data_IF_534880561098
#
_entry.id   IF_534880561098
#
_cell.length_a   1.000
_cell.length_b   1.000
_cell.length_c   1.000
_cell.angle_alpha   90.00
_cell.angle_beta   90.00
_cell.angle_gamma   90.00
#
_symmetry.space_group_name_H-M   'P 1'
#
loop_
_entity.id
_entity.type
_entity.pdbx_description
1 polymer ?
#
# COMPACT_ATOMS: atom_id res chain seq x y z
N UNK A 1 24.01 17.38 -14.43
CA UNK A 1 22.59 16.48 -13.40
C UNK A 1 21.34 17.16 -13.42
N UNK A 2 20.23 17.04 -14.39
CA UNK A 2 19.14 17.82 -13.90
C UNK A 2 18.65 17.66 -12.81
N UNK A 3 18.26 19.18 -11.81
CA UNK A 3 18.04 19.16 -10.42
C UNK A 3 16.64 18.16 -10.38
N UNK A 4 16.41 17.41 -9.45
CA UNK A 4 14.82 16.60 -9.57
C UNK A 4 14.10 17.77 -8.85
N UNK A 5 13.29 17.52 -9.58
CA UNK A 5 12.09 18.78 -8.87
C UNK A 5 11.30 17.94 -7.48
N UNK A 6 12.13 18.14 -6.61
CA UNK A 6 11.10 17.55 -5.30
C UNK A 6 9.58 17.68 -4.88
N UNK A 7 9.32 19.03 -5.32
CA UNK A 7 8.05 19.60 -4.83
C UNK A 7 7.12 18.56 -6.01
N UNK A 8 7.24 18.65 -7.23
CA UNK A 8 6.57 17.47 -8.21
C UNK A 8 6.59 16.49 -7.75
N UNK A 9 7.68 15.37 -7.43
CA UNK A 9 7.62 14.00 -6.91
C UNK A 9 6.79 13.92 -5.66
N UNK A 10 6.67 15.00 -4.70
CA UNK A 10 5.91 14.60 -3.44
C UNK A 10 4.69 14.68 -3.75
N UNK A 11 4.19 15.62 -4.95
CA UNK A 11 2.77 16.22 -5.46
C UNK A 11 2.17 14.81 -6.26
N UNK A 12 3.14 14.14 -7.10
CA UNK A 12 3.00 12.95 -7.95
C UNK A 12 3.06 11.89 -6.88
N UNK A 13 3.54 11.41 -5.83
CA UNK A 13 3.47 10.41 -4.56
C UNK A 13 2.05 10.53 -4.39
N UNK A 14 1.71 11.68 -3.78
CA UNK A 14 0.87 11.58 -2.71
C UNK A 14 -0.48 11.81 -3.85
N UNK A 15 -0.69 12.27 -4.72
CA UNK A 15 -1.61 12.16 -5.88
C UNK A 15 -1.94 10.87 -6.49
N UNK A 16 -0.63 9.94 -6.62
CA UNK A 16 -0.44 8.48 -6.89
C UNK A 16 -1.16 8.04 -5.61
N UNK A 17 -0.90 7.52 -4.21
CA UNK A 17 -1.30 7.41 -2.58
C UNK A 17 -3.16 7.75 -2.92
N UNK A 18 -3.14 8.56 -3.30
CA UNK A 18 -4.82 8.80 -3.36
C UNK A 18 -5.40 8.21 -3.89
N UNK A 19 -5.11 8.52 -5.69
CA UNK A 19 -5.64 7.47 -6.35
C UNK A 19 -5.54 6.27 -6.21
N UNK A 20 -4.90 5.08 -5.99
CA UNK A 20 -4.51 3.97 -5.36
C UNK A 20 -5.65 3.75 -3.92
N UNK A 21 -5.74 4.24 -2.95
CA UNK A 21 -6.73 4.61 -1.93
C UNK A 21 -8.19 4.99 -2.36
N UNK A 22 -8.31 5.59 -3.34
CA UNK A 22 -9.63 5.77 -3.80
C UNK A 22 -9.89 4.95 -4.67
N UNK A 23 -9.71 4.17 -5.52
CA UNK A 23 -9.74 2.94 -6.42
C UNK A 23 -9.92 1.89 -5.51
N UNK A 24 -9.58 1.80 -4.34
CA UNK A 24 -9.66 0.85 -3.04
C UNK A 24 -11.49 0.68 -2.69
N UNK A 25 -11.40 2.12 -2.22
CA UNK A 25 -12.73 2.33 -1.69
C UNK A 25 -14.12 2.25 -2.49
N UNK A 26 -14.06 2.73 -3.86
CA UNK A 26 -14.44 2.58 -5.01
C UNK A 26 -15.35 0.80 -4.90
N UNK A 27 -14.06 0.19 -4.98
CA UNK A 27 -14.10 -1.18 -5.36
C UNK A 27 -14.83 -1.78 -3.98
N UNK A 28 -14.61 -1.32 -2.99
CA UNK A 28 -15.09 -2.08 -1.27
C UNK A 28 -16.66 -1.46 -1.32
N UNK A 29 -17.07 -0.16 -1.99
CA UNK A 29 -18.65 0.18 -2.06
C UNK A 29 -19.17 -0.68 -2.93
N UNK A 30 -18.82 -1.26 -4.55
CA UNK A 30 -19.25 -1.83 -5.28
C UNK A 30 -19.24 -2.99 -4.76
N UNK A 31 -18.31 -3.59 -3.96
CA UNK A 31 -18.97 -5.41 -3.36
C UNK A 31 -19.53 -5.36 -2.55
N UNK A 32 -19.52 -4.47 -1.36
CA UNK A 32 -21.10 -3.91 -0.34
C UNK A 32 -22.40 -3.70 -0.95
N UNK A 33 -22.43 -3.03 -2.26
CA UNK A 33 -23.77 -3.19 -2.95
C UNK A 33 -24.75 -4.13 -2.96
N UNK A 34 -23.13 -5.37 -3.43
CA UNK A 34 -23.92 -6.95 -4.18
C UNK A 34 -24.37 -7.73 -2.60
N UNK A 35 -23.82 -7.23 -1.46
CA UNK A 35 -24.41 -7.90 -0.28
C UNK A 35 -23.43 -8.69 0.30
N UNK A 36 -22.18 -8.50 -0.16
CA UNK A 36 -20.80 -9.11 0.04
C UNK A 36 -20.37 -8.20 1.39
N UNK A 37 -18.96 -9.47 1.73
CA UNK A 37 -18.65 -8.59 3.26
C UNK A 37 -17.41 -7.33 2.49
N UNK A 38 -17.62 -6.47 3.40
CA UNK A 38 -16.34 -5.08 2.71
C UNK A 38 -15.39 -5.38 3.66
N UNK A 39 -13.74 -4.92 3.32
CA UNK A 39 -12.59 -4.85 3.97
C UNK A 39 -11.51 -4.49 3.40
N UNK A 40 -10.66 -3.84 4.24
CA UNK A 40 -9.22 -3.33 3.91
C UNK A 40 -8.13 -4.20 4.59
N UNK A 41 -7.06 -4.58 3.25
CA UNK A 41 -5.89 -5.04 3.40
C UNK A 41 -5.19 -4.06 4.52
N UNK A 42 -4.49 -5.01 5.16
CA UNK A 42 -3.29 -4.20 5.98
C UNK A 42 -2.74 -3.66 5.15
N UNK A 43 -2.69 -3.86 3.22
CA UNK A 43 -1.66 -3.19 2.97
C UNK A 43 -2.49 -1.65 2.50
N UNK A 44 -3.97 -1.69 2.69
CA UNK A 44 -4.22 -0.17 2.34
C UNK A 44 -4.58 0.36 3.29
N UNK A 45 -4.72 0.20 4.55
CA UNK A 45 -4.10 0.83 5.67
C UNK A 45 -2.61 1.31 5.80
N UNK A 46 -1.85 0.96 5.29
CA UNK A 46 -0.24 1.02 5.34
C UNK A 46 -0.04 2.20 4.27
N UNK A 47 -1.03 1.82 3.24
CA UNK A 47 -0.52 3.55 1.96
C UNK A 47 -1.60 4.61 2.64
N UNK A 48 -2.63 4.57 3.40
CA UNK A 48 -3.19 5.63 4.15
C UNK A 48 -2.59 6.27 5.26
N UNK A 49 -1.16 5.28 6.33
CA UNK A 49 -0.57 5.90 7.08
C UNK A 49 1.21 6.47 6.55
N UNK A 50 1.39 6.01 4.94
CA UNK A 50 2.27 6.42 4.44
C UNK A 50 1.81 7.79 3.77
N UNK A 51 1.00 7.73 3.41
CA UNK A 51 0.31 8.94 2.90
C UNK A 51 0.26 9.93 3.79
N UNK A 52 -0.34 9.76 5.24
CA UNK A 52 -0.58 10.66 6.24
C UNK A 52 1.13 11.15 6.85
N UNK A 53 2.45 10.60 6.66
CA UNK A 53 3.44 10.55 7.28
C UNK A 53 4.48 11.76 6.09
N UNK A 54 3.96 10.84 4.24
CA UNK A 54 4.51 11.73 3.82
C UNK A 54 3.76 13.42 3.64
N UNK A 55 2.68 13.81 4.36
CA UNK A 55 2.18 14.56 4.19
C UNK A 55 2.85 15.48 5.52
N UNK A 56 2.98 14.65 6.33
CA UNK A 56 3.62 15.50 7.36
C UNK A 56 5.27 16.03 7.11
N UNK A 57 6.05 15.04 6.74
CA UNK A 57 7.70 15.12 6.67
C UNK A 57 7.95 15.69 5.50
N UNK A 58 7.17 15.57 4.07
CA UNK A 58 7.59 16.15 3.10
C UNK A 58 6.61 17.89 2.76
N UNK A 59 6.00 18.02 3.38
CA UNK A 59 5.23 19.17 3.39
C UNK A 59 5.06 19.99 4.55
N UNK A 60 4.39 19.35 5.70
CA UNK A 60 4.26 20.59 6.73
C UNK A 60 5.43 20.75 7.43
N UNK A 61 6.33 19.46 7.52
CA UNK A 61 8.33 20.14 7.99
C UNK A 61 8.67 20.83 7.40
N UNK A 62 8.76 20.75 5.94
CA UNK A 62 9.62 21.71 5.05
C UNK A 62 9.09 23.23 5.42
N UNK A 63 7.61 23.07 5.36
CA UNK A 63 6.96 24.59 5.82
C UNK A 63 7.24 25.40 7.05
N UNK A 64 7.56 24.56 8.42
CA UNK A 64 7.27 24.94 9.46
C UNK A 64 8.95 25.42 9.27
N UNK A 65 10.26 24.05 8.77
CA UNK A 65 11.73 24.73 9.35
C UNK A 65 12.40 25.23 7.53
N UNK A 66 11.86 25.29 6.91
CA UNK A 66 12.15 26.53 5.86
C UNK A 66 13.09 25.75 5.04
N UNK A 67 13.22 24.39 4.84
CA UNK A 67 14.59 23.26 4.17
C UNK A 67 13.30 21.87 4.05
N UNK A 68 13.99 20.94 3.45
CA UNK A 68 13.74 19.54 2.84
C UNK A 68 15.02 19.02 2.75
N UNK A 69 14.88 18.53 4.07
CA UNK A 69 15.94 17.75 5.46
C UNK A 69 16.21 16.20 4.81
N UNK A 70 16.99 16.01 5.68
CA UNK A 70 17.19 14.56 5.31
C UNK A 70 15.97 13.36 6.09
N UNK A 71 15.10 14.25 6.86
CA UNK A 71 14.15 13.39 7.49
C UNK A 71 12.87 12.94 6.17
N UNK A 72 12.93 14.35 5.39
CA UNK A 72 11.79 14.30 4.48
C UNK A 72 12.00 13.54 3.17
N UNK A 73 13.27 13.82 2.86
CA UNK A 73 13.94 12.60 1.68
C UNK A 73 14.04 11.28 1.97
N UNK A 74 14.20 10.83 3.16
CA UNK A 74 14.09 9.43 3.75
C UNK A 74 12.41 9.22 3.66
N UNK A 75 11.69 9.81 4.33
CA UNK A 75 10.32 9.74 4.00
C UNK A 75 10.08 9.36 2.71
N UNK A 76 9.96 10.12 2.09
CA UNK A 76 9.74 10.29 0.23
C UNK A 76 9.93 9.14 -0.61
N UNK A 77 11.64 8.81 0.07
CA UNK A 77 12.39 7.31 -0.96
C UNK A 77 11.32 6.32 0.08
N UNK A 78 10.84 5.51 1.17
CA UNK A 78 10.24 5.21 1.74
C UNK A 78 9.15 4.91 0.86
N UNK A 79 7.91 5.90 1.53
CA UNK A 79 6.38 6.15 0.40
C UNK A 79 6.26 5.68 -0.38
N UNK A 80 7.60 6.05 -1.52
CA UNK A 80 7.68 5.71 -2.97
C UNK A 80 7.87 4.65 -3.41
N UNK A 81 8.82 3.83 -2.44
CA UNK A 81 8.54 2.05 -2.44
C UNK A 81 7.55 1.59 -1.94
N UNK A 82 7.16 1.81 -1.03
CA UNK A 82 5.81 1.64 -0.72
C UNK A 82 4.32 1.47 -1.76
N UNK A 83 4.56 2.69 -2.41
CA UNK A 83 3.77 2.67 -3.34
C UNK A 83 3.95 1.51 -5.00
N UNK A 84 5.04 1.79 -5.00
CA UNK A 84 5.55 0.36 -5.97
C UNK A 84 5.55 -0.66 -5.87
N UNK A 85 5.97 -1.00 -4.37
CA UNK A 85 5.15 -2.34 -4.01
C UNK A 85 3.85 -2.81 -3.82
N UNK A 86 3.02 -1.67 -3.69
CA UNK A 86 1.70 -1.89 -3.60
C UNK A 86 1.20 -2.93 -4.26
N UNK A 87 0.52 -3.20 -5.76
CA UNK A 87 0.55 -3.74 -6.52
C UNK A 87 0.97 -5.36 -6.28
N UNK A 88 1.56 -5.79 -5.86
CA UNK A 88 2.63 -6.80 -5.58
C UNK A 88 1.96 -7.31 -4.19
N UNK A 89 2.16 -6.98 -3.19
CA UNK A 89 1.27 -6.47 -1.45
C UNK A 89 -0.26 -7.08 -2.18
N UNK A 90 -1.00 -6.23 -3.13
CA UNK A 90 -2.42 -7.17 -3.57
C UNK A 90 -2.27 -8.20 -4.00
N UNK A 91 -1.11 -8.59 -5.03
CA UNK A 91 -1.18 -10.33 -5.13
C UNK A 91 -1.24 -11.00 -4.45
N UNK A 92 0.23 -10.73 -3.22
CA UNK A 92 -0.34 -11.73 -2.16
C UNK A 92 -1.64 -11.39 -0.87
N UNK A 93 -2.72 -10.92 -1.15
CA UNK A 93 -3.44 -10.56 -0.67
C UNK A 93 -4.52 -11.52 -1.25
N UNK A 94 -4.25 -11.68 -2.44
CA UNK A 94 -5.31 -12.16 -3.30
C UNK A 94 -4.74 -13.65 -3.42
N UNK A 95 -3.73 -13.85 -2.82
CA UNK A 95 -3.08 -15.54 -2.73
C UNK A 95 -2.65 -15.87 -4.03
N UNK A 96 -2.89 -14.81 -5.19
CA UNK A 96 -2.32 -14.68 -6.59
C UNK A 96 -0.92 -15.34 -6.92
N UNK A 97 -0.07 -15.01 -6.27
CA UNK A 97 1.28 -15.57 -6.54
C UNK A 97 1.95 -16.97 -6.62
N UNK A 98 0.15 -18.15 -5.95
CA UNK A 98 0.21 -19.49 -6.60
C UNK A 98 -1.00 -20.10 -6.86
N UNK A 99 -0.90 -21.41 -7.49
CA UNK A 99 -2.15 -21.82 -8.07
C UNK A 99 -2.69 -22.56 -7.36
N UNK A 100 -2.20 -22.73 -6.35
CA UNK A 100 -2.90 -23.46 -5.00
C UNK A 100 -3.82 -22.21 -4.50
N UNK A 101 -3.29 -20.91 -3.93
CA UNK A 101 -3.92 -20.10 -3.58
C UNK A 101 -5.20 -19.70 -4.58
N UNK A 102 -4.88 -19.06 -6.00
CA UNK A 102 -6.06 -19.14 -6.56
C UNK A 102 -7.11 -20.09 -7.07
N UNK A 103 -7.11 -20.99 -6.32
CA UNK A 103 -7.79 -22.47 -6.85
C UNK A 103 -9.13 -22.36 -5.43
N UNK A 104 -8.42 -21.65 -4.22
CA UNK A 104 -9.52 -21.37 -3.05
C UNK A 104 -10.32 -20.19 -3.54
N UNK A 105 -10.68 -19.32 -4.33
CA UNK A 105 -11.37 -17.86 -5.00
C UNK A 105 -11.87 -18.63 -6.02
N UNK A 106 -11.44 -19.47 -6.84
CA UNK A 106 -12.22 -20.02 -7.80
C UNK A 106 -13.02 -21.62 -7.26
N UNK A 107 -13.27 -22.44 -6.14
CA UNK A 107 -14.02 -23.34 -6.18
C UNK A 107 -15.08 -22.98 -5.53
N UNK A 108 -15.22 -21.53 -4.78
CA UNK A 108 -16.01 -20.67 -4.01
C UNK A 108 -17.55 -20.07 -5.07
N UNK A 109 -17.15 -20.18 -6.33
CA UNK A 109 -17.94 -20.18 -7.31
C UNK A 109 -18.98 -21.15 -7.64
N UNK A 110 -18.33 -22.79 -7.78
CA UNK A 110 -19.69 -23.78 -8.13
C UNK A 110 -20.23 -24.27 -6.68
N UNK A 111 -20.20 -23.86 -5.49
CA UNK A 111 -20.62 -24.39 -4.51
C UNK A 111 -21.43 -22.83 -3.89
N UNK A 112 -22.54 -22.70 -4.25
CA UNK A 112 -23.90 -22.12 -4.13
C UNK A 112 -24.79 -22.55 -3.00
N UNK A 113 -24.15 -23.49 -2.64
CA UNK A 113 -25.05 -24.50 -1.79
C UNK A 113 -24.94 -24.29 -0.33
N UNK A 114 -25.23 -23.69 0.69
CA UNK A 114 -25.27 -23.99 1.77
C UNK A 114 -24.20 -23.79 2.84
N UNK A 115 -22.97 -24.16 2.68
CA UNK A 115 -22.00 -23.64 3.39
C UNK A 115 -21.46 -22.36 4.01
N UNK A 116 -21.50 -22.09 5.49
CA UNK A 116 -21.39 -21.47 5.95
C UNK A 116 -19.99 -20.03 5.25
N UNK A 117 -19.95 -19.10 5.33
CA UNK A 117 -18.98 -18.06 5.06
C UNK A 117 -18.09 -18.24 6.26
N UNK A 118 -17.83 -19.23 6.16
CA UNK A 118 -16.31 -19.52 7.34
C UNK A 118 -15.25 -19.16 6.63
N UNK A 119 -14.65 -18.00 7.67
CA UNK A 119 -13.13 -17.81 6.76
C UNK A 119 -12.51 -17.16 5.28
N UNK A 120 -13.45 -16.05 4.93
CA UNK A 120 -12.36 -15.23 4.22
C UNK A 120 -11.13 -14.66 4.92
N UNK A 121 -10.17 -15.27 5.06
CA UNK A 121 -9.09 -14.98 5.51
C UNK A 121 -8.60 -14.06 5.43
N UNK A 122 -9.00 -13.06 6.37
CA UNK A 122 -8.45 -11.39 6.55
C UNK A 122 -6.98 -10.97 6.04
N UNK A 123 -6.54 -11.67 6.50
CA UNK A 123 -4.93 -11.32 6.21
C UNK A 123 -3.74 -12.74 5.70
N UNK A 124 -3.94 -13.18 4.77
CA UNK A 124 -3.57 -14.28 4.17
C UNK A 124 -1.71 -14.61 4.11
N UNK A 125 -1.40 -16.11 4.11
CA UNK A 125 -0.06 -15.96 4.45
C UNK A 125 1.02 -14.97 3.28
N UNK A 126 0.47 -15.32 2.30
CA UNK A 126 1.14 -14.09 0.98
C UNK A 126 1.16 -12.83 1.43
N UNK A 127 0.12 -12.15 1.86
CA UNK A 127 -0.15 -10.65 2.43
C UNK A 127 1.29 -10.58 3.63
N UNK A 128 1.37 -11.71 4.35
CA UNK A 128 2.17 -11.08 5.13
C UNK A 128 3.57 -10.83 5.41
N UNK A 129 3.91 -12.36 4.18
CA UNK A 129 5.65 -12.03 4.05
C UNK A 129 5.71 -10.42 2.76
N UNK A 130 4.70 -10.54 1.79
CA UNK A 130 5.09 -9.87 0.84
C UNK A 130 4.97 -7.70 1.44
N UNK A 131 3.65 -8.29 2.75
CA UNK A 131 3.97 -6.55 3.47
C UNK A 131 5.15 -6.74 3.96
N UNK A 132 5.69 -8.05 4.89
CA UNK A 132 6.86 -7.89 5.59
C UNK A 132 8.03 -7.61 4.64
N UNK A 133 8.40 -7.60 3.56
CA UNK A 133 9.44 -7.74 2.72
C UNK A 133 9.54 -6.29 2.27
N UNK A 134 7.91 -5.42 2.04
CA UNK A 134 7.99 -4.29 1.34
C UNK A 134 8.00 -2.97 2.70
N UNK A 135 7.97 -3.65 3.89
CA UNK A 135 8.57 -2.57 5.43
C UNK A 135 9.52 -3.15 5.45
N UNK A 136 10.67 -4.06 5.19
CA UNK A 136 12.17 -4.18 5.39
C UNK A 136 12.59 -3.18 4.31
N UNK A 137 12.49 -3.48 3.01
CA UNK A 137 12.67 -2.54 2.23
C UNK A 137 12.55 -0.94 2.15
N UNK A 138 11.67 -1.12 2.56
CA UNK A 138 11.26 0.59 3.09
C UNK A 138 11.89 1.27 4.07
N UNK A 139 12.02 0.95 4.55
CA UNK A 139 13.10 0.68 5.90
C UNK A 139 14.52 1.15 5.64
N UNK A 140 14.83 -0.14 4.99
CA UNK A 140 16.41 0.27 4.35
C UNK A 140 16.90 1.42 3.25
N UNK A 141 15.56 1.75 2.43
CA UNK A 141 16.14 2.92 1.64
C UNK A 141 15.95 3.68 2.06
N UNK A 142 14.74 4.00 3.15
CA UNK A 142 14.78 4.76 4.12
C UNK A 142 16.26 5.44 4.60
N UNK A 143 17.02 4.42 5.22
CA UNK A 143 17.69 4.69 5.86
C UNK A 143 18.82 5.12 5.22
N UNK A 144 19.04 4.25 3.84
CA UNK A 144 20.13 4.79 3.25
C UNK A 144 20.23 5.97 2.57
N UNK A 145 18.94 6.69 2.33
CA UNK A 145 18.59 8.26 1.75
C UNK A 145 19.33 8.90 3.42
N UNK A 146 18.52 8.60 4.36
CA UNK A 146 18.66 9.29 5.21
C UNK A 146 20.24 9.38 5.93
N UNK A 147 21.09 8.61 5.31
CA UNK A 147 22.59 8.15 5.72
C UNK A 147 23.35 9.30 5.08
N UNK A 148 22.75 9.22 3.63
CA UNK A 148 23.50 9.81 2.65
C UNK A 148 23.32 11.33 2.26
N UNK A 149 22.11 11.84 2.49
CA UNK A 149 21.31 13.27 2.32
C UNK A 149 22.11 14.19 3.67
#
# INVERSE_FOLDING_TARGET
MEEIQIPGLVSLLIGLQFASFGWRIHREITVGDLGEKTWFPILDKLNLASMFITFLACILLPLVTGEFGQISRAVLGSALLLLILHPVNMLGHYELLTESGRLKYSRKIGEKKGIAFEELIYFPRQEAISVGISLLLAVTVGYFVYATS
#
